data_IF_398434961268
#
_entry.id   IF_398434961268
#
_cell.length_a   1.000
_cell.length_b   1.000
_cell.length_c   1.000
_cell.angle_alpha   90.00
_cell.angle_beta   90.00
_cell.angle_gamma   90.00
#
_symmetry.space_group_name_H-M   'P 1'
#
loop_
_entity.id
_entity.type
_entity.pdbx_description
1 polymer ?
#
# COMPACT_ATOMS: atom_id res chain seq x y z
N UNK A 1 -5.73 8.22 17.94
CA UNK A 1 -4.77 9.49 17.01
C UNK A 1 -5.88 8.88 15.60
N UNK A 2 -6.00 9.70 14.94
CA UNK A 2 -7.28 9.56 13.99
C UNK A 2 -5.96 9.05 12.58
N UNK A 3 -5.88 8.20 11.64
CA UNK A 3 -5.58 7.49 11.08
C UNK A 3 -5.91 8.46 9.67
N UNK A 4 -4.84 9.44 8.92
CA UNK A 4 -5.53 9.86 7.78
C UNK A 4 -5.96 9.42 6.89
N UNK A 5 -7.19 9.99 6.51
CA UNK A 5 -8.04 9.18 5.04
C UNK A 5 -7.22 8.70 3.98
N UNK A 6 -6.47 9.69 3.56
CA UNK A 6 -5.70 8.87 2.17
C UNK A 6 -4.52 9.18 2.31
N UNK A 7 -3.92 8.01 2.04
CA UNK A 7 -2.25 8.05 1.91
C UNK A 7 -1.61 7.89 0.35
N UNK A 8 -0.31 8.89 0.52
CA UNK A 8 0.26 8.34 -1.05
C UNK A 8 1.26 7.63 -0.67
N UNK A 9 2.18 7.26 -1.96
CA UNK A 9 3.24 6.50 -1.50
C UNK A 9 4.50 6.56 -0.31
N UNK A 10 4.51 8.04 -0.01
CA UNK A 10 5.07 8.31 1.17
C UNK A 10 4.70 8.00 2.65
N UNK A 11 3.39 8.48 2.48
CA UNK A 11 3.00 7.86 3.76
C UNK A 11 2.85 5.81 4.13
N UNK A 12 2.31 5.26 3.52
CA UNK A 12 2.72 3.96 2.90
C UNK A 12 3.97 3.95 3.40
N UNK A 13 4.87 4.02 2.76
CA UNK A 13 6.41 3.85 2.69
C UNK A 13 6.79 3.96 4.58
N UNK A 14 5.89 5.09 4.96
CA UNK A 14 6.54 5.50 6.35
C UNK A 14 5.64 4.34 7.29
N UNK A 15 4.38 4.29 7.26
CA UNK A 15 3.54 3.71 8.07
C UNK A 15 3.87 2.20 7.75
N UNK A 16 4.62 1.53 6.63
CA UNK A 16 4.61 0.18 6.43
C UNK A 16 6.16 -0.01 7.29
N UNK A 17 7.15 1.17 6.97
CA UNK A 17 8.43 0.66 7.58
C UNK A 17 9.44 0.56 6.52
N UNK A 18 9.11 0.39 5.54
CA UNK A 18 9.57 -0.43 3.96
C UNK A 18 10.06 0.32 3.25
N UNK A 19 10.77 0.22 2.15
CA UNK A 19 11.78 1.14 1.25
C UNK A 19 10.51 1.06 0.08
N UNK A 20 10.25 2.16 -0.96
CA UNK A 20 9.45 2.11 -1.96
C UNK A 20 9.53 0.81 -2.97
N UNK A 21 10.69 0.51 -3.25
CA UNK A 21 11.27 -0.69 -3.99
C UNK A 21 11.16 -2.09 -3.34
N UNK A 22 10.28 -2.01 -1.96
CA UNK A 22 9.78 -3.26 -1.12
C UNK A 22 8.42 -3.24 -1.73
N UNK A 23 7.61 -1.92 -1.09
CA UNK A 23 6.31 -1.77 -1.40
C UNK A 23 6.20 -1.80 -3.13
N UNK A 24 6.73 -1.52 -4.41
CA UNK A 24 6.65 -1.50 -5.39
C UNK A 24 6.74 -3.20 -5.74
N UNK A 25 7.51 -3.66 -5.18
CA UNK A 25 8.18 -5.40 -5.85
C UNK A 25 6.73 -6.37 -5.48
N UNK A 26 6.41 -5.46 -3.63
CA UNK A 26 5.55 -6.45 -3.35
C UNK A 26 3.74 -6.19 -3.32
N UNK A 27 3.71 -5.26 -3.17
CA UNK A 27 2.30 -4.79 -3.26
C UNK A 27 1.66 -4.62 -4.73
N UNK A 28 2.47 -3.41 -5.15
CA UNK A 28 1.89 -3.22 -6.45
C UNK A 28 2.14 -3.73 -7.61
N UNK A 29 3.41 -4.65 -7.71
CA UNK A 29 3.82 -5.11 -8.75
C UNK A 29 2.95 -6.64 -8.50
N UNK A 30 3.08 -7.37 -7.74
CA UNK A 30 2.45 -8.16 -7.37
C UNK A 30 1.14 -8.42 -7.51
N UNK A 31 0.72 -9.12 -8.46
CA UNK A 31 -0.68 -9.40 -9.23
C UNK A 31 -1.81 -10.07 -8.03
N UNK A 32 -1.53 -10.92 -7.10
CA UNK A 32 -2.22 -11.53 -6.63
C UNK A 32 -2.61 -10.53 -4.99
N UNK A 33 -1.43 -9.87 -4.64
CA UNK A 33 -1.24 -8.70 -3.50
C UNK A 33 -2.36 -7.66 -3.85
N UNK A 34 -2.15 -6.89 -5.18
CA UNK A 34 -2.30 -6.22 -5.66
C UNK A 34 -4.26 -6.05 -5.78
N UNK A 35 -4.68 -7.12 -6.48
CA UNK A 35 -6.05 -7.62 -6.35
C UNK A 35 -6.75 -7.37 -5.35
N UNK A 36 -6.31 -7.96 -4.15
CA UNK A 36 -6.73 -7.91 -2.47
C UNK A 36 -6.84 -6.23 -2.01
N UNK A 37 -5.77 -5.20 -2.48
CA UNK A 37 -6.03 -4.36 -1.86
C UNK A 37 -6.48 -2.74 -2.91
N UNK A 38 -6.71 -3.24 -4.16
CA UNK A 38 -7.20 -2.83 -5.42
C UNK A 38 -8.27 -1.93 -4.64
N UNK A 39 -9.75 -2.89 -3.90
CA UNK A 39 -10.76 -1.73 -3.75
C UNK A 39 -10.73 -0.53 -3.22
N UNK A 40 -9.77 -0.29 -2.07
CA UNK A 40 -9.58 0.74 -1.28
C UNK A 40 -8.33 1.53 -1.66
N UNK A 41 -7.51 1.25 -3.37
CA UNK A 41 -6.36 1.68 -3.60
C UNK A 41 -6.87 2.85 -5.18
N UNK A 42 -5.58 3.50 -5.68
CA UNK A 42 -6.01 4.24 -6.68
C UNK A 42 -4.59 3.55 -7.48
N UNK A 43 -4.75 3.56 -8.53
CA UNK A 43 -3.42 2.95 -9.29
C UNK A 43 -2.84 4.15 -10.19
N UNK A 44 -1.81 4.78 -9.78
CA UNK A 44 -1.49 5.81 -11.13
C UNK A 44 -1.53 5.01 -12.03
N UNK A 45 -1.61 6.34 -13.42
CA UNK A 45 -2.13 6.04 -14.53
C UNK A 45 -1.40 6.60 -15.38
N UNK A 46 -0.65 7.35 -15.25
CA UNK A 46 0.77 8.17 -15.78
C UNK A 46 1.75 8.79 -14.98
N UNK A 47 2.68 9.31 -15.35
CA UNK A 47 3.70 10.09 -14.82
C UNK A 47 3.63 11.37 -14.14
N UNK A 48 2.48 11.52 -13.84
CA UNK A 48 2.22 12.95 -13.87
C UNK A 48 0.93 12.25 -12.20
N UNK A 49 0.93 11.36 -12.55
CA UNK A 49 -0.22 10.75 -11.30
C UNK A 49 0.13 9.60 -10.40
N UNK A 50 -0.43 10.03 -8.57
CA UNK A 50 -0.14 9.33 -8.08
C UNK A 50 -0.43 8.47 -7.22
N UNK A 51 -0.19 7.25 -6.53
CA UNK A 51 -1.18 6.43 -5.73
C UNK A 51 -1.56 6.77 -4.72
N UNK A 52 -3.00 6.38 -4.46
CA UNK A 52 -3.44 6.92 -3.36
C UNK A 52 -4.21 5.54 -2.79
N UNK A 53 -4.40 4.87 -1.08
CA UNK A 53 -4.63 4.45 -0.95
C UNK A 53 -5.60 5.21 0.34
N UNK A 54 -7.19 3.87 0.88
CA UNK A 54 -7.39 4.61 1.96
C UNK A 54 -6.79 4.09 3.05
N UNK A 55 -6.15 5.07 3.74
CA UNK A 55 -5.41 4.80 4.55
C UNK A 55 -5.58 3.98 5.75
N UNK A 56 -6.93 4.09 6.52
CA UNK A 56 -7.27 2.95 7.32
C UNK A 56 -7.53 1.30 6.96
N UNK A 57 -8.11 1.65 5.81
CA UNK A 57 -8.37 -0.25 5.62
C UNK A 57 -6.89 -0.68 4.61
N UNK A 58 -5.75 0.22 4.30
CA UNK A 58 -4.64 0.05 4.11
C UNK A 58 -3.68 -0.41 5.49
N UNK A 59 -4.32 -0.09 6.15
CA UNK A 59 -3.52 -0.18 7.95
C UNK A 59 -4.01 -1.25 8.33
N UNK A 60 -5.34 -1.55 8.03
CA UNK A 60 -6.01 -2.96 8.53
C UNK A 60 -5.15 -4.03 7.31
N UNK A 61 -5.26 -3.74 6.57
CA UNK A 61 -4.50 -4.81 5.77
C UNK A 61 -3.08 -5.14 5.83
N UNK A 62 -2.30 -4.48 6.45
CA UNK A 62 -0.63 -3.97 6.64
C UNK A 62 -0.76 -5.10 8.08
N UNK A 63 -1.85 -4.84 9.33
CA UNK A 63 -1.65 -4.96 10.51
C UNK A 63 -2.09 -6.92 10.25
N UNK A 64 -2.91 -7.27 9.36
CA UNK A 64 -3.40 -8.49 9.09
C UNK A 64 -2.19 -9.06 8.38
N UNK A 65 -1.36 -8.92 7.32
CA UNK A 65 -1.36 -9.22 6.24
C UNK A 65 0.56 -9.28 6.24
N UNK A 66 1.09 -8.29 6.86
CA UNK A 66 2.36 -7.79 6.55
C UNK A 66 3.09 -9.02 6.73
N UNK A 67 2.74 -9.86 8.32
CA UNK A 67 3.99 -11.30 8.29
C UNK A 67 3.90 -11.76 7.24
N UNK A 68 2.63 -12.03 6.63
CA UNK A 68 2.85 -12.81 5.14
C UNK A 68 3.51 -12.34 4.19
N UNK A 69 3.39 -10.85 4.16
CA UNK A 69 4.24 -10.60 3.16
C UNK A 69 5.71 -10.72 3.06
N UNK A 70 6.05 -10.51 4.65
CA UNK A 70 7.64 -10.69 4.50
C UNK A 70 8.16 -11.66 4.65
N UNK A 71 7.33 -13.07 4.78
CA UNK A 71 7.63 -14.10 5.06
C UNK A 71 7.65 -15.10 3.44
N UNK A 72 7.52 -14.46 2.46
CA UNK A 72 7.46 -15.07 1.32
C UNK A 72 8.70 -15.58 0.76
#
# INVERSE_FOLDING_TARGET
>A
MTTKTWWDMQDLINESNESRKWIMDNLIKNETIWSEIEPFSYKAKHNNDEYRFVGPKMQDYLIENFKRLKER
#
